data_IF_817142782036
#
_entry.id   IF_817142782036
#
_cell.length_a   1.000
_cell.length_b   1.000
_cell.length_c   1.000
_cell.angle_alpha   90.00
_cell.angle_beta   90.00
_cell.angle_gamma   90.00
#
_symmetry.space_group_name_H-M   'P 1'
#
loop_
_entity.id
_entity.type
_entity.pdbx_description
1 polymer ?
#
# COMPACT_ATOMS: atom_id res chain seq x y z
N UNK A 1 -27.07 27.06 -56.27
CA UNK A 1 -26.27 27.18 -55.65
C UNK A 1 -26.03 25.89 -55.19
N UNK A 2 -25.28 24.89 -54.95
CA UNK A 2 -24.18 24.71 -54.55
C UNK A 2 -23.85 25.23 -53.66
N UNK A 3 -23.66 24.85 -52.58
CA UNK A 3 -22.34 25.11 -51.47
C UNK A 3 -22.30 23.50 -50.73
N UNK A 4 -22.16 22.37 -51.53
CA UNK A 4 -22.02 21.10 -51.45
C UNK A 4 -20.53 21.40 -52.18
N UNK A 5 -19.31 21.01 -51.38
CA UNK A 5 -17.96 21.42 -51.39
C UNK A 5 -17.18 21.82 -51.16
N UNK A 6 -16.25 22.13 -49.90
CA UNK A 6 -15.18 22.90 -49.03
C UNK A 6 -15.62 23.06 -47.95
N UNK A 7 -16.42 22.12 -46.90
CA UNK A 7 -15.44 21.82 -45.59
C UNK A 7 -14.86 20.68 -45.44
N UNK A 8 -14.39 19.84 -45.90
CA UNK A 8 -13.84 18.66 -45.84
C UNK A 8 -12.43 19.21 -45.41
N UNK A 9 -12.42 18.76 -44.07
CA UNK A 9 -10.99 18.26 -43.13
C UNK A 9 -10.94 18.99 -41.21
N UNK A 10 -11.11 17.80 -40.44
CA UNK A 10 -10.67 18.57 -39.17
C UNK A 10 -12.01 18.07 -38.58
N UNK A 11 -12.46 16.55 -38.70
CA UNK A 11 -13.12 16.05 -37.16
C UNK A 11 -12.96 14.44 -37.78
N UNK A 12 -12.01 13.96 -37.51
CA UNK A 12 -11.77 12.43 -37.51
C UNK A 12 -11.77 12.10 -35.80
N UNK A 13 -13.53 12.01 -35.09
CA UNK A 13 -13.70 11.55 -34.03
C UNK A 13 -14.61 10.11 -34.63
N UNK A 14 -13.75 9.31 -34.78
CA UNK A 14 -13.94 7.81 -34.80
C UNK A 14 -14.18 7.41 -33.52
N UNK A 15 -14.93 7.91 -32.93
CA UNK A 15 -15.93 6.79 -31.66
C UNK A 15 -16.43 5.20 -32.11
N UNK A 16 -15.32 4.50 -32.38
CA UNK A 16 -15.57 3.29 -32.19
C UNK A 16 -16.20 3.12 -31.17
N UNK A 17 -17.39 2.21 -30.86
CA UNK A 17 -18.17 1.93 -30.01
C UNK A 17 -17.20 1.04 -29.00
N UNK A 18 -16.81 1.15 -27.87
CA UNK A 18 -16.48 0.81 -26.87
C UNK A 18 -16.91 -0.80 -26.24
N UNK A 19 -17.12 -1.59 -27.41
CA UNK A 19 -17.49 -2.94 -26.43
C UNK A 19 -16.59 -3.48 -25.62
N UNK A 20 -17.34 -3.12 -24.42
CA UNK A 20 -16.85 -3.88 -23.20
C UNK A 20 -16.62 -5.08 -22.99
N UNK A 21 -15.62 -5.16 -23.16
CA UNK A 21 -14.79 -7.39 -23.24
C UNK A 21 -15.57 -7.87 -22.17
N UNK A 22 -16.88 -8.16 -22.20
CA UNK A 22 -17.61 -9.05 -20.85
C UNK A 22 -16.65 -10.35 -21.31
N UNK A 23 -15.73 -10.57 -19.98
CA UNK A 23 -15.37 -11.78 -20.21
C UNK A 23 -15.87 -12.71 -19.82
N UNK A 24 -16.79 -13.51 -20.69
CA UNK A 24 -17.20 -15.05 -20.56
C UNK A 24 -16.21 -15.77 -21.11
N UNK A 25 -15.63 -16.27 -20.11
CA UNK A 25 -15.42 -17.90 -19.97
C UNK A 25 -15.17 -18.99 -18.88
N UNK A 26 -15.99 -19.70 -19.09
CA UNK A 26 -15.61 -20.91 -18.29
C UNK A 26 -15.51 -21.05 -16.75
N UNK A 27 -16.87 -21.50 -15.96
CA UNK A 27 -16.31 -22.29 -14.86
C UNK A 27 -15.50 -23.51 -15.25
N UNK A 28 -14.11 -22.85 -14.44
CA UNK A 28 -13.18 -24.26 -13.82
C UNK A 28 -13.32 -23.41 -12.40
N UNK A 29 -13.92 -23.83 -11.51
CA UNK A 29 -13.46 -23.71 -10.04
C UNK A 29 -11.99 -23.98 -9.94
N UNK A 30 -11.00 -22.97 -9.67
CA UNK A 30 -9.63 -23.47 -9.44
C UNK A 30 -10.31 -23.81 -7.74
N UNK A 31 -9.96 -25.16 -7.45
CA UNK A 31 -9.89 -25.62 -6.31
C UNK A 31 -8.24 -25.46 -6.22
N UNK A 32 -7.67 -23.82 -5.84
CA UNK A 32 -6.56 -23.42 -5.42
C UNK A 32 -7.16 -23.56 -4.12
N UNK A 33 -6.46 -24.65 -3.15
CA UNK A 33 -6.53 -24.51 -1.90
C UNK A 33 -5.77 -23.04 -1.51
N UNK A 34 -6.14 -22.28 -1.29
CA UNK A 34 -5.84 -20.59 -1.07
C UNK A 34 -6.76 -19.95 0.24
N UNK A 35 -7.66 -21.25 1.29
CA UNK A 35 -8.51 -20.75 2.20
C UNK A 35 -7.42 -20.67 4.00
N UNK A 36 -6.14 -21.37 3.57
CA UNK A 36 -5.17 -21.14 4.92
C UNK A 36 -3.98 -20.49 4.83
N UNK A 37 -3.85 -19.81 3.44
CA UNK A 37 -2.73 -18.97 3.54
C UNK A 37 -2.68 -17.25 3.88
N UNK A 38 -4.06 -17.13 3.06
CA UNK A 38 -4.50 -15.70 3.38
C UNK A 38 -5.03 -15.55 4.82
N UNK A 39 -5.32 -16.55 5.22
CA UNK A 39 -6.05 -16.74 6.68
C UNK A 39 -4.92 -16.63 7.83
N UNK A 40 -3.42 -16.49 7.96
CA UNK A 40 -2.58 -16.28 8.56
C UNK A 40 -1.85 -15.06 8.72
N UNK A 41 -2.32 -14.54 6.62
CA UNK A 41 -1.63 -13.20 7.04
C UNK A 41 -2.59 -11.88 7.44
N UNK A 42 -3.35 -12.62 8.54
CA UNK A 42 -4.20 -11.00 9.15
C UNK A 42 -3.74 -11.66 10.77
N UNK A 43 -3.10 -12.20 11.27
CA UNK A 43 -2.41 -12.80 12.40
C UNK A 43 -1.07 -12.58 12.90
N UNK A 44 -0.56 -11.82 12.35
CA UNK A 44 0.45 -11.19 12.91
C UNK A 44 0.10 -10.38 14.14
N UNK A 45 1.42 -10.90 15.57
CA UNK A 45 1.27 -10.11 16.46
C UNK A 45 2.07 -8.86 16.77
N UNK A 46 1.40 -7.94 17.11
CA UNK A 46 2.19 -6.54 17.23
C UNK A 46 3.51 -6.68 18.01
N UNK A 47 3.46 -7.79 18.76
CA UNK A 47 4.96 -7.90 19.53
C UNK A 47 5.77 -8.63 18.59
N UNK A 48 5.92 -9.06 17.53
CA UNK A 48 6.68 -9.23 16.66
C UNK A 48 7.62 -8.04 16.05
N UNK A 49 7.06 -6.83 16.56
CA UNK A 49 7.64 -5.40 16.32
C UNK A 49 8.15 -5.34 17.75
N UNK A 50 9.20 -5.08 18.31
CA UNK A 50 9.74 -4.68 19.62
C UNK A 50 9.85 -2.86 19.07
N UNK A 51 9.10 -2.06 19.73
CA UNK A 51 9.28 -0.64 19.84
C UNK A 51 10.53 -0.79 20.72
N UNK A 52 11.83 -0.22 20.87
CA UNK A 52 12.76 0.40 21.85
C UNK A 52 12.51 2.12 21.86
N UNK A 53 12.40 2.61 23.23
CA UNK A 53 12.03 3.96 23.25
C UNK A 53 13.88 4.41 24.31
N UNK A 54 14.96 3.69 23.62
CA UNK A 54 16.28 3.95 24.13
C UNK A 54 17.19 4.83 23.48
N UNK A 55 17.06 5.83 23.64
CA UNK A 55 18.06 6.83 23.03
C UNK A 55 17.49 8.46 23.38
N UNK A 56 18.35 9.04 23.56
CA UNK A 56 18.07 10.61 24.21
C UNK A 56 17.24 11.57 22.96
N UNK A 57 16.64 11.07 22.09
CA UNK A 57 15.74 11.62 21.07
C UNK A 57 14.51 10.74 21.17
N UNK A 58 14.66 9.38 21.68
CA UNK A 58 13.42 8.11 20.95
C UNK A 58 12.10 8.55 22.39
N UNK A 59 10.87 8.38 21.58
CA UNK A 59 9.71 8.89 21.73
C UNK A 59 8.65 7.90 21.24
N UNK A 60 7.85 7.84 22.05
CA UNK A 60 7.18 6.32 21.93
C UNK A 60 6.05 7.03 20.98
N UNK A 61 5.51 6.49 19.81
CA UNK A 61 4.66 6.64 18.45
C UNK A 61 4.19 7.52 18.84
N UNK A 62 3.51 8.46 17.95
CA UNK A 62 1.94 8.95 18.38
C UNK A 62 0.84 8.59 17.79
N UNK A 63 0.70 7.65 17.00
CA UNK A 63 0.10 6.06 16.28
C UNK A 63 0.57 5.05 16.14
N UNK A 64 -0.65 4.01 16.28
CA UNK A 64 0.02 2.32 15.93
C UNK A 64 -1.44 1.75 15.63
N UNK A 65 -1.88 1.87 14.32
CA UNK A 65 -2.78 1.34 14.02
C UNK A 65 -2.37 0.25 12.97
N UNK A 66 -3.05 -0.86 13.42
CA UNK A 66 -3.56 -1.74 12.63
C UNK A 66 -4.90 -2.25 12.24
N UNK A 67 -4.40 -2.29 10.47
CA UNK A 67 -5.75 -2.32 9.68
C UNK A 67 -5.91 -3.88 9.12
N UNK A 68 -6.96 -4.47 9.88
CA UNK A 68 -7.90 -5.98 9.22
C UNK A 68 -8.31 -6.21 8.06
N UNK A 69 -9.19 -4.89 7.75
CA UNK A 69 -9.91 -5.15 6.99
C UNK A 69 -9.68 -5.31 5.27
N UNK A 70 -8.07 -5.34 5.38
CA UNK A 70 -7.84 -6.00 4.01
C UNK A 70 -7.53 -7.31 3.54
N UNK A 71 -7.08 -7.41 2.71
CA UNK A 71 -6.41 -9.10 2.13
C UNK A 71 -5.22 -9.36 3.12
N UNK A 72 -4.35 -8.58 3.68
CA UNK A 72 -3.51 -9.04 4.91
C UNK A 72 -3.87 -7.68 6.12
N UNK A 73 -3.02 -8.47 7.27
CA UNK A 73 -3.47 -7.31 8.18
C UNK A 73 -2.28 -5.89 7.86
N UNK A 74 -2.66 -4.86 7.65
CA UNK A 74 -1.50 -4.14 7.85
C UNK A 74 -1.17 -3.23 9.05
N UNK A 75 -0.05 -2.64 9.48
CA UNK A 75 0.11 -2.01 10.79
C UNK A 75 0.92 -0.44 10.83
N UNK A 76 0.27 0.51 11.08
CA UNK A 76 0.97 1.47 10.61
C UNK A 76 1.47 2.45 11.77
N UNK A 77 2.52 2.68 11.64
CA UNK A 77 4.03 3.45 12.55
C UNK A 77 3.80 4.83 12.64
N UNK A 78 3.32 5.66 13.27
CA UNK A 78 3.31 7.28 12.97
C UNK A 78 4.45 7.60 14.01
N UNK A 79 5.38 8.22 13.80
CA UNK A 79 6.27 9.31 14.46
C UNK A 79 5.70 10.74 14.04
N UNK A 80 5.72 11.69 15.04
CA UNK A 80 5.67 13.27 14.70
C UNK A 80 6.61 13.87 15.77
N UNK A 81 7.38 14.86 15.16
CA UNK A 81 8.16 16.01 15.52
C UNK A 81 8.88 16.75 14.45
N UNK A 82 9.84 17.63 15.22
CA UNK A 82 10.79 18.18 14.14
C UNK A 82 11.89 17.33 14.38
N UNK A 83 11.85 17.21 12.88
CA UNK A 83 13.23 16.09 11.92
C UNK A 83 12.56 14.41 12.59
N UNK A 84 11.43 14.46 12.27
CA UNK A 84 10.46 13.26 12.58
C UNK A 84 11.33 12.22 12.00
N UNK A 85 11.68 10.79 12.41
CA UNK A 85 12.17 9.51 11.94
C UNK A 85 12.00 8.31 12.77
N UNK A 86 12.23 7.34 12.12
CA UNK A 86 11.85 6.25 12.54
C UNK A 86 13.38 5.20 12.51
N UNK A 87 13.83 4.83 13.16
CA UNK A 87 14.99 3.93 13.15
C UNK A 87 14.58 2.43 13.19
N UNK A 88 15.47 1.71 12.04
CA UNK A 88 14.81 0.74 11.94
C UNK A 88 15.78 -0.55 12.65
N UNK A 89 15.92 -1.10 13.10
CA UNK A 89 17.24 -1.88 14.41
C UNK A 89 18.17 -2.92 13.10
N UNK A 90 19.15 -3.42 14.06
CA UNK A 90 19.90 -3.70 12.97
C UNK A 90 21.04 -3.37 11.90
N UNK A 91 20.99 -2.31 11.67
CA UNK A 91 21.11 -0.81 10.67
C UNK A 91 20.25 -0.78 9.27
N UNK A 92 19.20 -1.89 9.46
CA UNK A 92 18.53 -1.94 8.28
C UNK A 92 17.91 -0.16 7.66
N UNK A 93 18.10 0.59 8.10
CA UNK A 93 17.73 1.69 7.84
C UNK A 93 17.02 2.92 9.15
N UNK A 94 16.62 4.18 8.49
CA UNK A 94 15.79 5.24 8.80
C UNK A 94 14.94 5.67 7.71
N UNK A 95 13.40 5.51 8.51
CA UNK A 95 12.48 6.52 7.58
C UNK A 95 12.46 8.07 7.97
N UNK A 96 12.50 8.79 7.29
CA UNK A 96 12.60 10.02 7.34
C UNK A 96 11.33 10.73 7.36
N UNK A 97 10.77 11.56 7.94
CA UNK A 97 9.32 12.90 7.17
C UNK A 97 9.28 12.87 5.81
N UNK A 98 10.62 12.66 4.83
CA UNK A 98 10.12 12.86 3.94
C UNK A 98 10.11 11.93 2.91
N UNK A 99 10.04 10.41 3.43
CA UNK A 99 10.33 9.19 3.21
C UNK A 99 8.83 8.86 2.65
N UNK A 100 7.65 9.29 3.57
CA UNK A 100 6.18 9.01 3.17
C UNK A 100 5.90 10.12 1.99
N UNK A 101 6.35 10.93 1.69
CA UNK A 101 6.19 12.01 0.16
C UNK A 101 5.59 13.49 0.48
N UNK A 102 5.75 13.29 1.91
CA UNK A 102 5.83 15.19 2.79
C UNK A 102 6.57 15.27 3.45
N UNK A 103 6.95 16.39 3.52
CA UNK A 103 8.23 16.86 5.05
C UNK A 103 6.55 17.84 5.70
N UNK A 104 6.33 17.33 6.97
CA UNK A 104 5.12 17.44 7.58
C UNK A 104 5.66 17.41 9.08
N UNK A 105 6.56 17.18 9.35
CA UNK A 105 7.08 16.32 10.87
C UNK A 105 6.43 15.05 11.33
N UNK A 106 6.36 14.41 10.12
CA UNK A 106 5.75 13.13 10.28
C UNK A 106 6.27 11.71 9.44
N UNK A 107 6.87 10.89 10.40
CA UNK A 107 7.59 9.74 9.61
C UNK A 107 6.67 8.79 9.51
N UNK A 108 5.95 7.98 8.64
CA UNK A 108 5.17 6.87 8.68
C UNK A 108 5.87 5.51 8.05
N UNK A 109 5.57 4.79 9.01
CA UNK A 109 6.06 3.32 8.66
C UNK A 109 5.32 2.19 8.26
N UNK A 110 4.48 1.75 7.65
CA UNK A 110 3.63 0.32 7.22
C UNK A 110 4.29 -0.51 6.88
N UNK A 111 3.76 -1.49 7.32
CA UNK A 111 3.98 -2.38 7.14
C UNK A 111 2.86 -3.80 7.23
N UNK A 112 3.26 -4.70 6.28
CA UNK A 112 1.99 -6.01 6.14
C UNK A 112 2.76 -6.97 6.71
N UNK A 113 1.59 -7.80 7.36
CA UNK A 113 1.75 -9.12 7.48
C UNK A 113 1.64 -10.14 6.70
N UNK A 114 3.27 -10.78 7.22
CA UNK A 114 3.64 -12.05 6.01
C UNK A 114 2.33 -13.24 5.97
N UNK A 115 2.70 -13.92 4.00
CA UNK A 115 1.74 -14.91 4.07
C UNK A 115 1.30 -16.04 5.65
N UNK A 116 2.37 -15.89 6.31
CA UNK A 116 2.86 -17.07 7.43
C UNK A 116 2.44 -16.74 8.28
N UNK A 117 2.42 -15.47 8.67
CA UNK A 117 1.34 -15.01 9.93
C UNK A 117 2.32 -14.19 11.29
N UNK A 118 3.87 -14.81 10.47
CA UNK A 118 4.89 -14.73 11.59
C UNK A 118 5.69 -13.39 11.57
N UNK A 119 5.74 -12.54 10.66
CA UNK A 119 6.63 -11.68 10.45
C UNK A 119 5.83 -10.40 9.66
N UNK A 120 6.16 -9.25 10.24
CA UNK A 120 5.75 -7.88 9.37
C UNK A 120 6.72 -7.41 8.86
N UNK A 121 6.40 -7.19 7.18
CA UNK A 121 7.28 -7.15 6.02
C UNK A 121 7.27 -5.60 5.87
N UNK A 122 7.74 -4.75 5.21
CA UNK A 122 8.21 -3.88 4.83
C UNK A 122 7.60 -3.35 3.14
N UNK A 123 6.74 -2.62 3.36
CA UNK A 123 6.46 -2.16 1.51
C UNK A 123 7.36 -1.83 1.03
N UNK A 124 8.72 -2.54 0.38
CA UNK A 124 9.56 -2.48 -0.54
C UNK A 124 10.08 -0.60 -0.06
N UNK A 125 11.53 -0.84 0.81
CA UNK A 125 12.30 0.08 0.78
C UNK A 125 13.29 0.23 -0.58
#
# INVERSE_FOLDING_TARGET
SSMLLVVLICLNFALKPSESCASTSSTTTPTTTTTTTAARCTTCAQTFIMITMIGPTSQAFASDVTDTTGACTVRTLTCQGVNANIELNNGIGVIGDGDDGAVDGTATLQVTCNAAGTAWETAGV
#
